data_IF_258937041081
#
_entry.id   IF_258937041081
#
_cell.length_a   1.000
_cell.length_b   1.000
_cell.length_c   1.000
_cell.angle_alpha   90.00
_cell.angle_beta   90.00
_cell.angle_gamma   90.00
#
_symmetry.space_group_name_H-M   'P 1'
#
loop_
_entity.id
_entity.type
_entity.pdbx_description
1 polymer ?
#
# COMPACT_ATOMS: atom_id res chain seq x y z
N UNK A 1 1.39 -10.72 3.00
CA UNK A 1 0.24 -10.27 3.34
C UNK A 1 -0.39 -10.19 5.14
N UNK A 2 0.74 -10.85 5.51
CA UNK A 2 0.11 -11.03 7.18
C UNK A 2 0.89 -9.90 7.58
N UNK A 3 2.21 -9.70 7.21
CA UNK A 3 2.86 -7.94 7.98
C UNK A 3 1.96 -7.02 7.45
N UNK A 4 1.10 -7.23 6.59
CA UNK A 4 0.19 -5.75 6.32
C UNK A 4 -0.55 -5.81 7.28
N UNK A 5 -1.61 -6.93 7.74
CA UNK A 5 -2.22 -6.94 8.57
C UNK A 5 -1.62 -6.61 9.96
N UNK A 6 -0.65 -7.38 10.17
CA UNK A 6 0.06 -6.94 11.81
C UNK A 6 0.19 -5.76 11.60
N UNK A 7 0.62 -4.24 10.82
CA UNK A 7 0.58 -3.16 11.09
C UNK A 7 -0.26 -2.57 10.83
N UNK A 8 -1.51 -2.79 10.05
CA UNK A 8 -3.01 -2.64 10.12
C UNK A 8 -3.69 -2.46 11.35
N UNK A 9 -3.19 -3.50 12.17
CA UNK A 9 -4.24 -3.57 13.42
C UNK A 9 -3.90 -2.88 14.33
N UNK A 10 -2.33 -1.96 14.01
CA UNK A 10 -2.08 -0.89 15.25
C UNK A 10 -2.68 0.27 14.38
N UNK A 11 -2.75 0.66 13.26
CA UNK A 11 -3.28 1.80 12.40
C UNK A 11 -4.39 1.71 11.69
N UNK A 12 -5.67 0.80 12.35
CA UNK A 12 -6.98 0.22 11.68
C UNK A 12 -7.31 1.86 10.98
N UNK A 13 -7.24 3.02 11.86
CA UNK A 13 -8.14 4.42 11.19
C UNK A 13 -7.27 5.34 10.48
N UNK A 14 -6.16 4.50 9.58
CA UNK A 14 -5.60 5.25 8.86
C UNK A 14 -5.27 4.50 7.20
N UNK A 15 -4.69 4.68 6.33
CA UNK A 15 -4.57 4.02 5.15
C UNK A 15 -3.12 3.92 5.40
N UNK A 16 -2.94 2.45 5.25
CA UNK A 16 -1.51 2.33 5.21
C UNK A 16 -0.88 2.32 3.40
N UNK A 17 0.36 2.74 3.52
CA UNK A 17 0.80 2.55 2.30
C UNK A 17 1.87 1.78 2.60
N UNK A 18 2.11 0.77 2.19
CA UNK A 18 3.11 -0.02 1.56
C UNK A 18 3.83 -0.19 1.03
N UNK A 19 5.32 0.39 1.25
CA UNK A 19 6.21 0.26 0.22
C UNK A 19 6.85 -1.34 -0.41
N UNK A 20 6.73 -1.15 -1.83
CA UNK A 20 7.37 -2.19 -2.05
C UNK A 20 8.59 -1.54 -3.64
N UNK A 21 9.18 -1.77 -3.46
CA UNK A 21 10.17 -1.54 -4.71
C UNK A 21 9.65 0.20 -4.41
N UNK A 22 9.53 0.32 -5.73
CA UNK A 22 9.09 1.71 -6.74
C UNK A 22 7.95 2.08 -6.41
N UNK A 23 6.64 1.46 -5.82
CA UNK A 23 5.38 1.37 -5.48
C UNK A 23 4.78 1.42 -3.96
N UNK A 24 3.98 2.22 -3.48
CA UNK A 24 2.97 2.26 -2.55
C UNK A 24 1.86 1.03 -2.81
N UNK A 25 2.06 0.27 -2.04
CA UNK A 25 0.45 -0.84 -2.29
C UNK A 25 -0.36 -0.34 -1.17
N UNK A 26 -1.72 -0.21 -1.50
CA UNK A 26 -2.76 -0.72 -0.66
C UNK A 26 -3.71 -1.91 -0.54
N UNK A 27 -3.90 -2.32 0.19
CA UNK A 27 -4.80 -3.97 0.32
C UNK A 27 -5.71 -3.69 0.49
N UNK A 28 -6.67 -4.86 0.20
CA UNK A 28 -8.17 -5.08 1.74
C UNK A 28 -8.80 -3.74 1.07
N UNK A 29 -9.52 -3.26 2.84
CA UNK A 29 -10.62 -1.95 2.66
C UNK A 29 -9.80 -0.67 1.78
N UNK A 30 -7.92 -1.01 2.44
CA UNK A 30 -8.19 0.62 2.17
C UNK A 30 -7.49 0.45 0.75
N UNK A 31 -6.96 -0.49 0.14
CA UNK A 31 -7.22 -0.59 -1.87
C UNK A 31 -8.44 0.00 -2.21
N UNK A 32 -9.84 -0.21 -1.86
CA UNK A 32 -11.16 -0.27 -2.37
C UNK A 32 -11.24 1.35 -2.21
N UNK A 33 -10.79 2.05 -0.50
CA UNK A 33 -11.01 3.18 -0.32
C UNK A 33 -10.21 4.41 -1.12
N UNK A 34 -8.88 3.85 -1.17
CA UNK A 34 -7.71 4.63 -1.53
C UNK A 34 -8.47 4.85 -3.01
N UNK A 35 -8.45 3.93 -3.69
CA UNK A 35 -8.61 3.62 -5.38
C UNK A 35 -9.78 4.87 -5.58
N UNK A 36 -10.75 4.66 -4.81
CA UNK A 36 -12.08 6.17 -5.31
C UNK A 36 -11.60 7.14 -4.93
N UNK A 37 -10.78 7.39 -3.95
CA UNK A 37 -10.68 8.72 -3.60
C UNK A 37 -9.27 8.94 -4.08
N UNK A 38 -8.05 8.56 -4.84
CA UNK A 38 -7.14 9.09 -5.48
C UNK A 38 -7.13 8.46 -6.78
N UNK A 39 -8.36 8.53 -7.06
CA UNK A 39 -9.03 8.03 -8.42
C UNK A 39 -7.28 7.16 -9.16
N UNK A 40 -7.52 6.13 -8.83
CA UNK A 40 -6.36 4.97 -9.46
C UNK A 40 -7.11 3.59 -9.51
N UNK A 41 -6.46 3.14 -10.44
CA UNK A 41 -7.00 1.62 -10.62
C UNK A 41 -6.95 0.82 -9.30
N UNK A 42 -8.21 0.28 -9.29
CA UNK A 42 -8.07 -0.91 -8.24
C UNK A 42 -7.99 -2.13 -8.74
N UNK A 43 -6.93 -2.99 -8.74
CA UNK A 43 -7.03 -4.51 -8.82
C UNK A 43 -6.88 -5.24 -8.07
N UNK A 44 -5.91 -6.65 -8.06
CA UNK A 44 -5.91 -7.60 -7.54
C UNK A 44 -4.57 -8.49 -7.79
N UNK A 45 -4.53 -8.64 -6.08
CA UNK A 45 -2.79 -9.34 -6.08
C UNK A 45 -3.63 -10.99 -6.15
N UNK A 46 -2.81 -11.75 -7.00
CA UNK A 46 -3.11 -12.94 -7.09
C UNK A 46 -4.44 -13.68 -8.14
N UNK A 47 -4.23 -12.87 -8.94
CA UNK A 47 -5.68 -13.04 -10.45
C UNK A 47 -6.26 -14.82 -10.27
N UNK A 48 -5.28 -15.91 -10.14
CA UNK A 48 -5.54 -16.66 -10.48
C UNK A 48 -5.82 -18.04 -9.17
N UNK A 49 -5.91 -17.38 -8.30
CA UNK A 49 -6.27 -17.81 -6.83
C UNK A 49 -7.96 -17.56 -6.53
N UNK A 50 -8.72 -18.44 -5.82
CA UNK A 50 -10.22 -17.84 -4.93
C UNK A 50 -9.85 -17.19 -4.22
N UNK A 51 -8.63 -16.40 -3.72
CA UNK A 51 -8.57 -15.43 -2.66
C UNK A 51 -7.74 -13.84 -2.67
N UNK A 52 -8.53 -13.74 -4.14
CA UNK A 52 -8.24 -12.77 -4.56
C UNK A 52 -7.82 -11.46 -3.44
N UNK A 53 -7.04 -10.72 -3.32
CA UNK A 53 -6.91 -9.49 -2.47
C UNK A 53 -6.75 -8.40 -3.14
N UNK A 54 -7.66 -6.86 -2.69
CA UNK A 54 -8.05 -5.92 -3.35
C UNK A 54 -6.49 -5.06 -3.51
N UNK A 55 -6.07 -4.88 -4.71
CA UNK A 55 -4.78 -3.54 -4.59
C UNK A 55 -4.94 -2.68 -5.38
N UNK A 56 -4.42 -1.50 -5.08
CA UNK A 56 -4.17 -0.25 -5.59
C UNK A 56 -2.78 0.40 -5.15
N UNK A 57 -1.81 1.03 -5.96
CA UNK A 57 -0.79 1.51 -5.90
C UNK A 57 -0.64 2.53 -6.62
N UNK A 58 0.37 2.86 -6.28
CA UNK A 58 0.86 4.17 -7.42
C UNK A 58 2.30 4.59 -6.63
N UNK A 59 3.49 5.14 -7.72
CA UNK A 59 4.81 5.24 -8.05
C UNK A 59 5.17 6.09 -6.57
N UNK A 60 6.50 5.81 -5.78
CA UNK A 60 6.77 6.36 -4.63
C UNK A 60 6.29 8.22 -4.77
N UNK A 61 7.04 8.05 -5.80
CA UNK A 61 7.39 9.46 -6.28
C UNK A 61 6.33 10.62 -6.24
N UNK A 62 5.11 9.89 -6.39
CA UNK A 62 3.41 10.67 -6.43
C UNK A 62 3.32 10.58 -4.75
N UNK A 63 3.91 10.33 -4.10
CA UNK A 63 3.16 10.04 -2.36
C UNK A 63 3.05 11.40 -2.26
N UNK A 64 3.70 12.64 -2.29
CA UNK A 64 3.23 13.92 -1.70
C UNK A 64 2.12 14.09 -2.17
N UNK A 65 1.99 14.35 -3.12
CA UNK A 65 0.56 14.37 -3.85
C UNK A 65 -0.81 13.92 -3.46
N UNK A 66 -0.65 12.49 -3.39
CA UNK A 66 -1.70 11.42 -3.01
C UNK A 66 -1.72 11.76 -1.60
N UNK A 67 -0.87 11.84 -0.60
CA UNK A 67 -1.08 12.16 0.96
C UNK A 67 -1.38 13.40 1.42
N UNK A 68 -1.66 14.58 0.25
CA UNK A 68 -1.80 15.39 0.42
C UNK A 68 -3.57 15.75 0.02
N UNK A 69 -3.64 14.84 -0.88
CA UNK A 69 -5.07 14.55 -1.27
C UNK A 69 -6.17 13.59 -0.33
N UNK A 70 -5.63 12.62 0.31
CA UNK A 70 -5.75 11.80 1.42
C UNK A 70 -6.22 12.87 2.58
N UNK A 71 -5.44 13.46 3.32
CA UNK A 71 -5.19 14.74 3.99
C UNK A 71 -6.50 15.63 3.87
N UNK A 72 -6.52 15.90 2.96
CA UNK A 72 -6.83 17.04 2.67
C UNK A 72 -8.71 16.59 2.76
N UNK A 73 -9.03 15.18 2.35
CA UNK A 73 -10.43 14.50 2.69
C UNK A 73 -10.50 14.24 4.52
N UNK A 74 -9.81 14.80 4.90
CA UNK A 74 -10.17 14.07 6.22
C UNK A 74 -9.15 12.74 6.92
N UNK A 75 -8.52 12.03 6.02
CA UNK A 75 -8.09 10.77 5.98
C UNK A 75 -6.66 10.43 7.00
N UNK A 76 -6.54 9.73 7.65
CA UNK A 76 -5.12 9.57 8.65
C UNK A 76 -4.01 8.77 7.51
N UNK A 77 -2.63 8.92 7.00
CA UNK A 77 -2.12 8.00 6.58
C UNK A 77 -1.06 7.37 7.18
N UNK A 78 -0.74 6.25 7.16
CA UNK A 78 0.35 5.34 7.16
C UNK A 78 1.37 5.40 6.59
N UNK A 79 3.09 5.48 6.64
CA UNK A 79 3.72 5.23 5.36
C UNK A 79 4.71 4.09 6.27
N UNK A 80 4.38 2.74 6.03
CA UNK A 80 5.28 2.05 5.74
C UNK A 80 6.59 1.64 4.84
N UNK A 81 7.57 2.13 5.04
CA UNK A 81 9.16 1.98 4.39
C UNK A 81 9.92 0.54 4.41
N UNK A 82 10.09 0.24 3.66
CA UNK A 82 10.90 -1.09 3.42
C UNK A 82 12.18 -0.80 4.71
N UNK A 83 12.27 -1.32 5.82
CA UNK A 83 13.40 -1.00 6.18
C UNK A 83 14.72 -1.61 5.88
N UNK A 84 14.65 -2.40 4.96
CA UNK A 84 15.98 -3.58 4.71
C UNK A 84 16.71 -2.80 3.63
N UNK A 85 17.77 -2.74 3.91
CA UNK A 85 18.76 -2.32 2.60
C UNK A 85 18.51 -3.18 1.39
N UNK A 86 17.94 -2.69 0.30
CA UNK A 86 18.01 -3.62 -0.57
C UNK A 86 19.38 -4.12 -1.81
N UNK A 87 20.42 -3.82 -0.90
CA UNK A 87 21.82 -4.47 -1.36
C UNK A 87 21.98 -5.43 -0.49
N UNK A 88 21.35 -6.44 0.35
CA UNK A 88 21.98 -7.47 1.19
C UNK A 88 20.92 -8.67 0.45
N UNK A 89 20.27 -9.12 -0.08
CA UNK A 89 19.73 -10.14 -0.88
C UNK A 89 20.77 -10.82 -1.78
N UNK A 90 22.09 -11.29 -1.20
CA UNK A 90 22.70 -12.36 -1.55
C UNK A 90 22.16 -12.78 -2.59
N UNK A 91 23.02 -12.73 -4.01
CA UNK A 91 22.64 -13.79 -5.06
C UNK A 91 23.22 -15.20 -4.36
N UNK A 92 22.54 -16.11 -4.07
CA UNK A 92 22.60 -18.13 -3.49
C UNK A 92 22.47 -18.66 -4.65
N UNK A 93 23.92 -18.41 -5.87
CA UNK A 93 23.28 -19.60 -6.95
C UNK A 93 24.62 -20.50 -6.48
#
# INVERSE_FOLDING_TARGET
>A
MQQYKDLKADHQDSILFFRVGDFYEMFYDDAVYASKILDIALTSRDKNKADRVPLCGFPYHAASTYISKLLKGGHKVALCEQTEDAKLVKDKR
#
